data_IF_643609346119
#
_entry.id   IF_643609346119
#
_cell.length_a   1.000
_cell.length_b   1.000
_cell.length_c   1.000
_cell.angle_alpha   90.00
_cell.angle_beta   90.00
_cell.angle_gamma   90.00
#
_symmetry.space_group_name_H-M   'P 1'
#
loop_
_entity.id
_entity.type
_entity.pdbx_description
1 polymer ?
#
# COMPACT_ATOMS: atom_id res chain seq x y z
N UNK A 1 -1.86 51.29 26.58
CA UNK A 1 -2.82 50.48 26.11
C UNK A 1 -1.54 49.69 24.57
N UNK A 2 -0.59 50.24 24.72
CA UNK A 2 0.83 49.65 23.73
C UNK A 2 1.14 47.78 23.54
N UNK A 3 1.42 47.41 25.37
CA UNK A 3 1.50 46.36 25.78
C UNK A 3 0.87 45.25 25.42
N UNK A 4 -0.48 45.46 25.53
CA UNK A 4 -1.38 44.59 25.49
C UNK A 4 -1.71 43.75 23.87
N UNK A 5 -1.72 45.19 22.85
CA UNK A 5 -1.61 44.65 21.27
C UNK A 5 -0.72 44.30 20.43
N UNK A 6 0.69 43.94 21.60
CA UNK A 6 1.98 43.59 21.18
C UNK A 6 1.85 41.61 21.55
N UNK A 7 1.29 41.72 22.53
CA UNK A 7 1.55 40.49 23.07
C UNK A 7 0.24 39.39 22.46
N UNK A 8 -1.16 40.07 22.08
CA UNK A 8 -2.40 39.28 20.89
C UNK A 8 -1.55 39.36 19.52
N UNK A 9 -0.25 40.01 19.16
CA UNK A 9 0.14 39.69 17.77
C UNK A 9 1.00 38.59 17.55
N UNK A 10 1.66 38.49 18.89
CA UNK A 10 2.66 37.40 19.21
C UNK A 10 1.57 35.97 18.74
N UNK A 11 0.64 35.84 19.56
CA UNK A 11 -0.77 34.80 20.10
C UNK A 11 -1.02 34.56 18.46
N UNK A 12 -1.21 35.38 17.79
CA UNK A 12 -1.91 34.92 16.17
C UNK A 12 -0.69 34.24 15.50
N UNK A 13 0.88 34.76 15.36
CA UNK A 13 1.96 33.95 14.70
C UNK A 13 1.79 32.51 14.41
N UNK A 14 1.37 31.93 15.92
CA UNK A 14 1.66 30.54 16.57
C UNK A 14 0.70 29.87 16.28
N UNK A 15 -0.13 29.64 15.46
CA UNK A 15 -1.35 28.56 15.15
C UNK A 15 -1.67 28.82 13.24
N UNK A 16 -0.23 29.01 12.70
CA UNK A 16 -0.47 28.56 11.74
C UNK A 16 0.48 26.92 11.07
N UNK A 17 1.06 26.41 11.86
CA UNK A 17 1.88 25.47 11.40
C UNK A 17 1.86 23.90 11.24
N UNK A 18 0.08 23.53 12.00
CA UNK A 18 -0.11 22.15 12.28
C UNK A 18 -0.98 21.96 10.97
N UNK A 19 -1.59 22.78 9.71
CA UNK A 19 -3.06 22.23 9.14
C UNK A 19 -2.34 21.30 7.98
N UNK A 20 -0.92 21.24 7.69
CA UNK A 20 -0.30 20.58 6.46
C UNK A 20 -0.33 19.10 7.27
N UNK A 21 0.43 19.04 8.36
CA UNK A 21 0.47 17.21 9.00
C UNK A 21 -0.95 16.42 8.93
N UNK A 22 -2.17 16.95 9.42
CA UNK A 22 -3.66 17.13 9.15
C UNK A 22 -4.24 16.72 8.09
N UNK A 23 -3.67 17.30 7.13
CA UNK A 23 -3.73 17.37 5.74
C UNK A 23 -3.23 15.54 5.06
N UNK A 24 -1.57 15.39 5.41
CA UNK A 24 -1.12 13.69 5.30
C UNK A 24 -2.04 13.09 6.07
N UNK A 25 -2.52 12.88 7.11
CA UNK A 25 -3.52 11.91 8.15
C UNK A 25 -4.79 11.85 7.24
N UNK A 26 -5.05 12.72 6.75
CA UNK A 26 -6.21 12.94 6.51
C UNK A 26 -6.54 12.07 5.12
N UNK A 27 -4.97 12.08 4.01
CA UNK A 27 -4.92 11.21 2.52
C UNK A 27 -4.68 9.72 2.54
N UNK A 28 -3.56 9.34 4.24
CA UNK A 28 -4.21 8.17 4.45
C UNK A 28 -4.77 7.26 4.82
N UNK A 29 -5.78 7.97 5.69
CA UNK A 29 -7.49 7.86 6.47
C UNK A 29 -8.33 7.30 5.34
N UNK A 30 -8.28 8.27 3.73
CA UNK A 30 -8.93 8.04 2.79
C UNK A 30 -8.88 6.93 2.15
N UNK A 31 -7.25 6.80 1.84
CA UNK A 31 -6.50 5.78 0.95
C UNK A 31 -7.49 4.45 1.75
N UNK A 32 -6.83 4.37 3.31
CA UNK A 32 -7.35 3.15 3.73
C UNK A 32 -9.14 2.94 3.77
N UNK A 33 -9.69 3.62 3.71
CA UNK A 33 -11.44 4.17 3.77
C UNK A 33 -11.55 3.14 2.59
N UNK A 34 -11.17 3.57 1.83
CA UNK A 34 -11.15 2.99 0.03
C UNK A 34 -11.38 1.81 -0.42
N UNK A 35 -9.85 1.49 -0.01
CA UNK A 35 -9.57 -0.25 -0.18
C UNK A 35 -10.10 -1.25 0.88
N UNK A 36 -10.10 -1.19 2.54
CA UNK A 36 -10.02 -1.75 3.77
C UNK A 36 -11.86 -1.71 3.35
N UNK A 37 -12.54 -1.43 2.44
CA UNK A 37 -14.25 -1.62 2.30
C UNK A 37 -14.64 -2.85 2.62
N UNK A 38 -16.11 -2.97 2.29
CA UNK A 38 -16.55 -4.23 2.01
C UNK A 38 -16.97 -4.60 0.47
N UNK A 39 -15.90 -3.64 -0.34
CA UNK A 39 -15.76 -3.67 -1.50
C UNK A 39 -14.74 -4.38 -2.00
N UNK A 40 -14.48 -5.27 -2.94
CA UNK A 40 -13.54 -5.96 -3.68
C UNK A 40 -12.85 -5.38 -4.55
N UNK A 41 -11.62 -5.32 -4.84
CA UNK A 41 -10.80 -4.33 -5.89
C UNK A 41 -10.02 -5.22 -6.41
N UNK A 42 -10.07 -4.71 -7.87
CA UNK A 42 -8.79 -5.26 -8.87
C UNK A 42 -8.15 -4.17 -9.36
N UNK A 43 -6.64 -3.89 -8.62
CA UNK A 43 -5.91 -2.68 -9.05
C UNK A 43 -4.48 -3.50 -9.90
N UNK A 44 -4.39 -3.00 -11.02
CA UNK A 44 -2.86 -3.33 -11.69
C UNK A 44 -2.18 -2.55 -11.16
N UNK A 45 -0.77 -2.89 -10.94
CA UNK A 45 0.44 -2.30 -10.65
C UNK A 45 1.76 -2.60 -11.37
N UNK A 46 2.90 -1.54 -11.66
CA UNK A 46 3.82 -1.53 -11.72
C UNK A 46 4.75 -1.18 -10.39
N UNK A 47 6.32 -2.44 -10.46
CA UNK A 47 7.12 -2.19 -9.10
C UNK A 47 8.20 -2.04 -10.21
N UNK A 48 9.08 -1.06 -9.55
CA UNK A 48 10.32 -0.54 -10.05
C UNK A 48 11.05 -0.52 -8.81
N UNK A 49 12.37 -1.12 -8.91
CA UNK A 49 13.22 -1.00 -8.05
C UNK A 49 14.58 -0.46 -9.37
N UNK A 50 15.57 0.55 -8.65
CA UNK A 50 16.14 1.39 -8.99
C UNK A 50 17.68 0.50 -7.62
N UNK A 51 18.64 0.37 -8.50
CA UNK A 51 19.53 -0.63 -7.58
C UNK A 51 20.57 0.53 -7.69
N UNK A 52 21.32 0.86 -6.68
CA UNK A 52 21.70 2.09 -6.33
C UNK A 52 23.08 1.67 -6.85
N UNK A 53 23.49 0.88 -6.86
CA UNK A 53 24.85 0.24 -6.60
C UNK A 53 25.54 0.20 -8.44
N UNK A 54 24.02 -0.41 -9.06
CA UNK A 54 24.48 -0.65 -10.14
C UNK A 54 23.67 0.85 -11.76
N UNK A 55 23.33 1.47 -10.90
CA UNK A 55 22.18 2.59 -11.86
C UNK A 55 21.79 1.89 -12.91
N UNK A 56 21.11 0.78 -12.63
CA UNK A 56 20.15 0.12 -13.44
C UNK A 56 18.98 0.32 -12.75
N UNK A 57 17.55 0.20 -13.60
CA UNK A 57 16.42 -0.15 -12.91
C UNK A 57 15.76 -1.50 -13.62
N UNK A 58 15.33 -1.92 -12.47
CA UNK A 58 14.37 -3.68 -13.29
C UNK A 58 13.12 -2.93 -12.69
N UNK A 59 11.65 -3.70 -13.97
CA UNK A 59 10.63 -3.47 -13.29
C UNK A 59 9.74 -4.64 -13.75
N UNK A 60 8.52 -5.20 -12.89
CA UNK A 60 8.11 -5.87 -12.72
C UNK A 60 6.35 -5.17 -12.79
N UNK A 61 5.53 -5.98 -13.44
CA UNK A 61 4.05 -6.05 -13.40
C UNK A 61 3.40 -7.08 -12.71
N UNK A 62 2.11 -7.20 -12.37
CA UNK A 62 1.37 -7.57 -11.53
C UNK A 62 0.20 -6.90 -10.92
N UNK A 63 -0.70 -8.09 -10.31
CA UNK A 63 -2.43 -7.75 -10.18
C UNK A 63 -2.67 -8.09 -8.94
N UNK A 64 -3.18 -6.85 -8.10
CA UNK A 64 -3.90 -7.45 -6.29
C UNK A 64 -5.53 -7.56 -6.92
N UNK A 65 -6.22 -8.50 -6.74
CA UNK A 65 -7.56 -8.66 -5.90
C UNK A 65 -7.34 -8.50 -3.90
N UNK A 66 -8.44 -7.65 -3.98
CA UNK A 66 -8.24 -7.11 -2.40
C UNK A 66 -10.22 -7.34 -2.24
N UNK A 67 -10.23 -7.71 -1.34
CA UNK A 67 -11.88 -8.12 -0.32
C UNK A 67 -11.78 -8.20 0.74
N UNK A 68 -12.05 -7.07 1.59
CA UNK A 68 -11.73 -7.19 3.25
C UNK A 68 -10.12 -7.13 3.49
N UNK A 69 -9.85 -8.83 4.00
CA UNK A 69 -8.68 -8.95 4.80
C UNK A 69 -8.01 -9.90 3.78
N UNK A 70 -8.96 -10.48 2.91
CA UNK A 70 -8.49 -11.44 1.83
C UNK A 70 -7.68 -10.98 0.55
N UNK A 71 -6.73 -11.40 -0.42
CA UNK A 71 -6.14 -11.19 -0.83
C UNK A 71 -5.83 -11.65 -2.21
N UNK A 72 -5.60 -11.31 -3.51
CA UNK A 72 -4.43 -12.11 -4.03
C UNK A 72 -3.65 -11.51 -5.05
N UNK A 73 -2.24 -11.71 -5.04
CA UNK A 73 -1.05 -10.86 -5.99
C UNK A 73 -1.15 -11.88 -6.57
N UNK A 74 -0.93 -11.63 -7.81
CA UNK A 74 -0.34 -12.62 -9.21
C UNK A 74 1.00 -11.23 -9.72
N UNK A 75 2.28 -11.88 -10.06
CA UNK A 75 2.82 -11.73 -10.54
C UNK A 75 3.39 -12.22 -11.36
N UNK A 76 4.68 -12.38 -12.33
CA UNK A 76 5.13 -13.09 -13.41
C UNK A 76 5.21 -14.52 -12.43
N UNK A 77 4.83 -15.47 -12.68
CA UNK A 77 4.40 -17.31 -12.47
C UNK A 77 4.45 -17.33 -10.82
N UNK A 78 4.89 -16.13 -10.24
CA UNK A 78 4.05 -16.06 -8.43
C UNK A 78 3.06 -15.78 -8.24
N UNK A 79 2.54 -16.36 -7.70
CA UNK A 79 0.97 -16.20 -6.74
C UNK A 79 1.28 -16.24 -5.32
N UNK A 80 0.32 -15.25 -4.37
CA UNK A 80 0.33 -14.95 -3.67
C UNK A 80 -1.17 -15.05 -3.24
N UNK A 81 -1.68 -16.19 -2.28
CA UNK A 81 -2.96 -15.40 -1.88
C UNK A 81 -3.12 -15.97 -0.66
N UNK A 82 -3.89 -15.03 0.05
CA UNK A 82 -4.49 -15.25 1.74
C UNK A 82 -6.35 -14.90 1.54
N UNK A 83 -6.65 -15.58 2.68
CA UNK A 83 -8.13 -16.07 3.27
C UNK A 83 -7.92 -14.69 4.37
N UNK A 84 -6.78 -13.82 4.65
CA UNK A 84 -6.46 -12.54 5.65
C UNK A 84 -5.98 -13.39 6.87
N UNK A 85 -5.75 -15.24 6.90
CA UNK A 85 -5.07 -15.67 8.18
C UNK A 85 -4.07 -16.26 7.69
N UNK A 86 -4.33 -17.22 6.58
CA UNK A 86 -3.30 -18.06 5.95
C UNK A 86 -2.77 -17.64 4.92
N UNK A 87 -1.46 -17.58 4.63
CA UNK A 87 -0.65 -17.23 3.18
C UNK A 87 -0.59 -18.46 2.38
N UNK A 88 -0.59 -18.46 0.88
CA UNK A 88 -0.51 -19.64 0.30
C UNK A 88 0.43 -19.14 -0.57
N UNK A 89 1.92 -19.56 -0.83
CA UNK A 89 2.75 -18.69 -1.98
C UNK A 89 2.83 -20.29 -3.27
N UNK A 90 2.89 -20.01 -4.21
CA UNK A 90 3.56 -20.85 -4.85
C UNK A 90 3.96 -20.00 -6.70
N UNK A 91 5.07 -20.75 -7.23
CA UNK A 91 5.65 -20.69 -8.56
C UNK A 91 4.94 -21.12 -9.39
N UNK A 92 4.36 -20.97 -10.39
CA UNK A 92 3.85 -21.96 -11.93
C UNK A 92 5.31 -22.95 -11.82
N UNK A 93 6.31 -22.64 -12.50
CA UNK A 93 7.67 -23.48 -12.32
C UNK A 93 7.91 -24.93 -11.23
N UNK A 94 7.53 -24.19 -10.00
CA UNK A 94 7.95 -24.74 -8.72
C UNK A 94 7.23 -25.89 -8.16
N UNK A 95 6.34 -26.18 -8.55
CA UNK A 95 5.20 -27.47 -8.11
C UNK A 95 4.97 -27.68 -6.97
N UNK A 96 4.92 -26.72 -5.97
CA UNK A 96 5.24 -26.56 -4.48
C UNK A 96 4.13 -25.47 -4.24
N UNK A 97 3.49 -25.37 -3.07
CA UNK A 97 2.83 -24.73 -2.66
C UNK A 97 3.15 -24.16 -0.87
N UNK A 98 3.76 -23.15 -0.59
CA UNK A 98 3.93 -22.91 0.99
C UNK A 98 2.66 -22.63 1.57
N UNK A 99 2.78 -22.77 2.29
CA UNK A 99 1.51 -22.38 3.76
C UNK A 99 2.19 -21.84 4.60
N UNK A 100 2.03 -20.42 5.16
CA UNK A 100 2.19 -19.89 5.98
C UNK A 100 1.22 -18.76 7.11
N UNK A 101 1.23 -18.89 8.60
CA UNK A 101 0.78 -17.59 9.22
C UNK A 101 0.92 -16.29 8.45
N UNK A 102 -0.39 -15.56 8.19
CA UNK A 102 -0.23 -14.48 7.42
C UNK A 102 0.84 -12.85 8.80
N UNK A 103 1.54 -12.97 8.26
CA UNK A 103 2.40 -12.16 9.60
C UNK A 103 3.81 -12.71 9.59
N UNK A 104 3.79 -14.17 9.41
CA UNK A 104 5.42 -14.55 9.73
C UNK A 104 6.21 -14.43 8.56
N UNK A 105 5.76 -13.86 7.87
CA UNK A 105 6.77 -13.21 6.68
C UNK A 105 7.53 -12.25 6.39
N UNK A 106 8.58 -12.03 7.08
CA UNK A 106 9.23 -11.13 7.34
C UNK A 106 10.21 -10.15 6.67
N UNK A 107 10.67 -10.54 5.57
CA UNK A 107 10.65 -9.56 4.47
C UNK A 107 10.27 -9.06 3.38
N UNK A 108 9.23 -9.42 3.08
CA UNK A 108 8.76 -8.86 2.17
C UNK A 108 7.48 -8.22 2.25
N UNK A 109 7.42 -6.90 1.91
CA UNK A 109 5.92 -6.09 2.04
C UNK A 109 5.04 -6.88 0.70
N UNK A 110 3.91 -7.11 1.49
CA UNK A 110 2.78 -7.41 -0.16
C UNK A 110 1.80 -5.85 -0.05
N UNK A 111 1.39 -5.81 -1.42
CA UNK A 111 1.03 -4.56 -2.09
C UNK A 111 -0.21 -4.70 -1.43
N UNK A 112 -1.26 -5.73 -0.66
CA UNK A 112 -2.42 -5.27 0.24
C UNK A 112 -1.46 -4.24 1.51
N UNK A 113 -0.90 -4.77 2.14
CA UNK A 113 -0.27 -3.88 3.16
C UNK A 113 -0.07 -2.65 2.84
N UNK A 114 0.40 -2.15 1.57
CA UNK A 114 0.64 -0.95 1.31
C UNK A 114 -1.02 -0.14 0.93
N UNK A 115 -1.54 -0.69 1.16
CA UNK A 115 -3.19 -0.28 1.39
C UNK A 115 -4.02 -0.01 2.34
N UNK A 116 -4.06 -1.72 3.44
CA UNK A 116 -4.97 -1.48 4.37
C UNK A 116 -4.36 -1.25 5.42
N UNK A 117 -3.29 -1.48 5.49
CA UNK A 117 -2.01 -1.44 7.12
C UNK A 117 -1.53 -0.18 7.20
N UNK A 118 -1.50 1.22 5.97
CA UNK A 118 -0.74 2.07 5.72
C UNK A 118 -1.02 3.73 7.36
N UNK A 119 -1.99 3.23 7.91
CA UNK A 119 -2.15 3.93 9.47
C UNK A 119 -0.71 3.40 10.47
N UNK A 120 -0.97 1.97 10.18
CA UNK A 120 -0.78 1.08 11.48
C UNK A 120 1.01 1.11 10.77
N UNK A 121 1.52 1.18 9.47
CA UNK A 121 2.71 1.04 8.89
C UNK A 121 3.75 2.21 9.28
N UNK A 122 3.15 3.30 9.15
CA UNK A 122 3.15 4.72 8.73
C UNK A 122 2.31 5.88 9.43
N UNK A 123 3.10 7.09 9.67
CA UNK A 123 3.16 8.37 10.37
C UNK A 123 3.02 9.47 8.96
N UNK A 124 2.03 9.83 8.87
CA UNK A 124 1.68 11.04 7.57
C UNK A 124 2.79 12.38 8.34
N UNK A 125 3.31 12.90 7.45
CA UNK A 125 4.04 13.81 7.47
C UNK A 125 3.03 14.89 7.01
N UNK A 126 3.68 16.27 6.87
CA UNK A 126 3.17 17.36 6.09
C UNK A 126 3.10 17.05 4.82
N UNK A 127 1.62 16.67 4.39
CA UNK A 127 1.32 16.80 2.71
C UNK A 127 2.08 18.29 2.00
N UNK A 128 2.98 17.88 0.93
CA UNK A 128 2.92 18.69 -0.03
C UNK A 128 1.78 19.01 -1.55
N UNK A 129 1.47 19.83 -1.48
CA UNK A 129 -0.08 19.97 -2.57
C UNK A 129 0.46 20.90 -3.74
N UNK A 130 1.14 19.92 -4.67
CA UNK A 130 1.96 20.66 -6.20
C UNK A 130 1.05 20.84 -7.00
N UNK A 131 -0.49 20.54 -7.02
CA UNK A 131 -1.75 20.54 -7.60
C UNK A 131 -2.81 20.85 -6.27
N UNK A 132 -4.20 21.19 -7.28
CA UNK A 132 -5.32 20.66 -6.14
C UNK A 132 -5.59 19.40 -6.02
N UNK A 133 -5.45 18.47 -7.03
CA UNK A 133 -6.05 17.47 -6.79
C UNK A 133 -4.62 16.29 -6.49
N UNK A 134 -3.37 16.90 -6.22
CA UNK A 134 -2.40 15.71 -6.17
C UNK A 134 -2.07 16.15 -4.70
N UNK A 135 -1.47 14.86 -4.14
CA UNK A 135 -0.58 15.22 -2.76
C UNK A 135 0.35 14.44 -2.56
N UNK A 136 1.96 14.92 -2.27
CA UNK A 136 2.69 14.30 -1.77
C UNK A 136 3.12 13.97 -0.33
N UNK A 137 2.81 13.06 0.29
CA UNK A 137 3.03 12.82 1.47
C UNK A 137 4.12 12.22 2.19
N UNK A 138 5.12 12.58 2.61
CA UNK A 138 6.08 11.68 3.05
C UNK A 138 5.76 11.39 4.73
N UNK A 139 5.97 9.78 4.79
CA UNK A 139 5.89 9.21 5.40
C UNK A 139 6.97 8.28 6.39
N UNK A 140 6.41 8.03 7.93
CA UNK A 140 7.70 7.65 8.81
C UNK A 140 7.32 6.15 8.92
N UNK A 141 8.33 5.56 8.84
CA UNK A 141 8.15 3.56 9.24
C UNK A 141 7.70 3.95 10.32
N UNK A 142 7.15 2.22 11.04
CA UNK A 142 6.79 1.91 12.23
C UNK A 142 6.71 0.73 12.16
N UNK A 143 7.09 0.02 13.67
CA UNK A 143 7.23 -1.33 13.64
C UNK A 143 7.82 -2.23 12.35
N UNK A 144 7.33 -3.53 11.77
CA UNK A 144 8.21 -3.67 10.73
C UNK A 144 8.37 -3.40 9.58
N UNK A 145 8.12 -2.15 9.24
CA UNK A 145 8.49 -1.50 8.60
C UNK A 145 9.72 -0.33 8.62
N UNK A 146 10.05 -0.72 9.44
CA UNK A 146 11.76 0.12 10.36
C UNK A 146 12.43 -0.09 9.00
N UNK A 147 12.48 -0.99 8.26
CA UNK A 147 14.23 -1.24 7.29
C UNK A 147 13.92 -0.13 5.82
N UNK A 148 12.75 0.08 5.78
CA UNK A 148 12.38 1.17 4.80
C UNK A 148 12.64 2.64 5.13
N UNK A 149 13.25 3.84 4.21
CA UNK A 149 13.74 4.96 4.56
C UNK A 149 13.17 5.58 3.05
N UNK A 150 13.05 7.11 3.40
CA UNK A 150 12.54 7.57 2.30
C UNK A 150 11.45 8.03 1.93
N UNK A 151 10.11 7.36 2.84
CA UNK A 151 9.10 6.58 2.45
C UNK A 151 8.42 7.62 1.95
N UNK A 152 7.22 7.70 0.87
CA UNK A 152 6.61 8.72 0.09
C UNK A 152 5.64 8.45 -0.48
N UNK A 153 4.56 8.63 -0.47
CA UNK A 153 3.20 8.38 -0.91
C UNK A 153 2.44 9.74 -2.13
N UNK A 154 2.65 9.00 -3.05
CA UNK A 154 1.63 10.23 -3.69
C UNK A 154 0.37 9.81 -4.10
N UNK A 155 -0.58 10.65 -3.74
CA UNK A 155 -2.07 10.73 -3.87
C UNK A 155 -2.84 11.43 -4.90
N UNK A 156 -3.55 10.89 -5.65
CA UNK A 156 -4.96 11.88 -6.49
C UNK A 156 -5.85 12.00 -6.39
N UNK A 157 -7.03 12.96 -6.63
CA UNK A 157 -8.35 13.40 -6.02
C UNK A 157 -9.09 12.47 -6.83
N UNK A 158 -9.89 11.44 -7.21
CA UNK A 158 -11.20 11.33 -7.91
C UNK A 158 -12.20 11.06 -7.33
N UNK A 159 -13.18 11.68 -7.83
CA UNK A 159 -14.99 11.52 -7.29
C UNK A 159 -14.97 11.71 -5.51
N UNK A 160 -13.58 12.92 -5.25
CA UNK A 160 -13.89 13.57 -4.14
C UNK A 160 -13.54 12.37 -3.02
N UNK A 161 -12.75 11.51 -3.48
CA UNK A 161 -11.76 10.51 -2.68
C UNK A 161 -10.25 10.68 -3.01
N UNK A 162 -9.50 10.44 -1.95
CA UNK A 162 -8.24 9.84 -2.46
C UNK A 162 -8.10 8.71 -2.65
N UNK A 163 -6.88 8.85 -3.88
CA UNK A 163 -6.58 7.10 -4.24
C UNK A 163 -4.78 7.35 -4.08
N UNK A 164 -3.97 6.36 -3.63
CA UNK A 164 -2.98 5.88 -3.70
C UNK A 164 -2.70 6.00 -5.48
N UNK A 165 -1.71 6.41 -5.88
CA UNK A 165 -1.17 6.41 -7.26
C UNK A 165 0.39 5.98 -7.41
N UNK A 166 1.45 6.25 -6.19
CA UNK A 166 2.43 5.58 -6.26
C UNK A 166 3.13 5.83 -4.93
N UNK A 167 3.70 4.38 -4.38
CA UNK A 167 4.34 4.63 -3.07
C UNK A 167 6.02 4.32 -3.29
N UNK A 168 7.03 5.01 -2.86
CA UNK A 168 8.07 4.67 -3.01
C UNK A 168 8.73 4.79 -1.12
N UNK A 169 9.88 3.76 -1.43
CA UNK A 169 10.52 3.73 -0.42
C UNK A 169 11.97 3.66 -0.94
N UNK A 170 13.37 3.75 -0.01
CA UNK A 170 14.46 3.41 -0.41
C UNK A 170 14.65 2.06 0.76
N UNK A 171 15.02 0.99 0.64
CA UNK A 171 15.38 -0.49 1.31
C UNK A 171 17.22 0.32 2.26
N UNK A 172 17.53 -0.60 2.97
CA UNK A 172 18.38 -0.40 3.98
C UNK A 172 19.68 -0.54 2.96
N UNK A 173 20.17 -0.87 1.51
CA UNK A 173 20.76 -0.78 0.45
C UNK A 173 21.05 0.58 0.18
N UNK A 174 19.44 1.45 -0.11
CA UNK A 174 19.37 2.56 -0.58
C UNK A 174 18.70 2.07 -1.93
N UNK A 175 18.30 1.10 -2.42
CA UNK A 175 17.48 0.65 -3.33
C UNK A 175 16.72 1.28 -3.02
N UNK A 176 15.99 2.30 -4.64
CA UNK A 176 14.84 2.27 -4.38
C UNK A 176 13.66 1.90 -5.28
N UNK A 177 12.39 0.96 -4.15
CA UNK A 177 11.21 0.67 -4.36
C UNK A 177 10.15 1.56 -4.88
N UNK A 178 9.43 1.61 -5.96
CA UNK A 178 8.25 2.73 -6.57
C UNK A 178 7.31 1.53 -7.04
N UNK A 179 6.13 1.11 -6.50
CA UNK A 179 4.87 0.26 -6.74
C UNK A 179 3.69 1.41 -7.05
N UNK A 180 3.53 1.40 -8.70
CA UNK A 180 2.77 2.57 -9.23
C UNK A 180 1.28 1.69 -9.29
N UNK A 181 0.50 2.36 -9.00
CA UNK A 181 -0.96 1.41 -9.22
C UNK A 181 -1.62 1.87 -10.72
N UNK A 182 -2.54 1.30 -10.90
CA UNK A 182 -2.86 1.55 -12.67
C UNK A 182 -4.46 0.42 -12.15
N UNK A 183 -5.03 0.62 -13.67
CA UNK A 183 -6.26 0.11 -13.90
C UNK A 183 -7.36 -0.37 -12.82
N UNK A 184 -7.89 0.41 -11.97
CA UNK A 184 -8.13 0.09 -10.89
C UNK A 184 -10.12 0.10 -10.87
N UNK A 185 -10.16 -1.08 -10.53
CA UNK A 185 -11.78 -1.48 -10.74
C UNK A 185 -12.45 -2.17 -9.02
N UNK A 186 -13.43 -1.33 -8.94
CA UNK A 186 -14.31 -1.57 -7.64
C UNK A 186 -15.54 -2.25 -8.02
N UNK A 187 -15.87 -3.15 -7.16
CA UNK A 187 -17.14 -3.72 -7.02
C UNK A 187 -17.56 -3.74 -5.91
N UNK A 188 -19.02 -3.55 -5.55
CA UNK A 188 -19.86 -3.90 -4.08
C UNK A 188 -19.97 -5.56 -4.45
N UNK A 189 -20.05 -5.92 -3.22
CA UNK A 189 -20.87 -7.30 -3.28
C UNK A 189 -21.97 -7.96 -4.18
N UNK A 190 -22.90 -7.26 -4.21
CA UNK A 190 -23.99 -7.47 -5.34
C UNK A 190 -23.65 -7.73 -6.73
N UNK A 191 -22.01 -6.95 -7.26
CA UNK A 191 -22.03 -7.08 -8.55
C UNK A 191 -20.56 -7.63 -8.82
N UNK A 192 -20.07 -7.89 -7.82
CA UNK A 192 -18.99 -9.12 -7.95
C UNK A 192 -19.03 -9.91 -8.78
N UNK A 193 -18.33 -10.17 -10.03
CA UNK A 193 -18.62 -11.59 -10.91
C UNK A 193 -17.84 -12.70 -10.39
N UNK A 194 -18.91 -13.79 -10.28
CA UNK A 194 -18.22 -14.85 -10.08
C UNK A 194 -17.00 -15.68 -10.13
N UNK A 195 -16.75 -14.98 -11.49
CA UNK A 195 -14.73 -15.74 -11.68
C UNK A 195 -13.84 -14.85 -10.67
N UNK A 196 -14.01 -13.64 -10.20
CA UNK A 196 -13.50 -12.87 -9.08
C UNK A 196 -13.74 -13.03 -7.65
N UNK A 197 -15.02 -13.70 -7.52
CA UNK A 197 -15.32 -14.30 -6.13
C UNK A 197 -14.34 -15.62 -5.69
N UNK A 198 -14.25 -16.29 -6.86
CA UNK A 198 -13.50 -17.85 -7.12
C UNK A 198 -12.10 -17.52 -6.85
N UNK A 199 -11.76 -16.96 -7.49
CA UNK A 199 -10.19 -16.21 -7.18
C UNK A 199 -9.71 -16.00 -5.73
N UNK A 200 -10.34 -15.90 -4.66
CA UNK A 200 -10.31 -15.19 -2.96
C UNK A 200 -10.14 -16.66 -2.43
N UNK A 201 -10.36 -17.63 -3.20
CA UNK A 201 -10.75 -19.10 -2.71
C UNK A 201 -9.58 -20.45 -3.10
N UNK A 202 -8.89 -20.71 -1.90
CA UNK A 202 -7.14 -21.53 -2.10
C UNK A 202 -7.62 -22.98 -2.73
N UNK A 203 -7.41 -23.12 -4.28
CA UNK A 203 -7.22 -24.92 -4.77
C UNK A 203 -6.19 -24.91 -5.42
N UNK A 204 -5.61 -26.12 -4.86
CA UNK A 204 -4.16 -26.52 -4.60
C UNK A 204 -3.76 -27.13 -5.97
N UNK A 205 -2.94 -26.63 -7.36
CA UNK A 205 -2.57 -26.40 -8.29
C UNK A 205 -2.45 -28.42 -8.69
N UNK A 206 -2.74 -28.47 -9.59
CA UNK A 206 -2.47 -30.07 -10.12
C UNK A 206 -0.83 -30.63 -10.56
N UNK A 207 -1.23 -31.38 -9.57
CA UNK A 207 0.88 -31.77 -9.78
C UNK A 207 1.43 -31.16 -8.66
N UNK A 208 1.05 -30.07 -8.02
CA UNK A 208 1.84 -29.34 -6.69
C UNK A 208 2.02 -30.07 -5.31
N UNK A 209 2.62 -30.30 -4.77
CA UNK A 209 3.01 -31.10 -3.01
C UNK A 209 2.69 -29.62 -2.84
N UNK A 210 2.08 -29.58 -1.35
CA UNK A 210 1.29 -28.50 -0.13
C UNK A 210 2.38 -28.75 0.91
N UNK A 211 3.37 -27.48 1.38
CA UNK A 211 4.10 -27.76 2.42
C UNK A 211 3.58 -26.76 3.33
N UNK A 212 3.28 -27.23 4.71
CA UNK A 212 2.64 -26.63 5.58
C UNK A 212 3.75 -26.09 6.46
N UNK A 213 3.58 -24.50 6.67
CA UNK A 213 4.99 -24.14 7.63
C UNK A 213 4.06 -23.19 8.75
N UNK A 214 3.07 -23.78 8.82
CA UNK A 214 2.43 -22.95 10.10
C UNK A 214 2.66 -23.46 11.40
#
# INVERSE_FOLDING_TARGET
MSGLIRTILCLLLAFCLTAGAADGDRVLKDIKSRYAGSEAWRIAFEHECLWKDEGVSTSDSGRLLLQQKAFRVDLAGQHLLSDGKTLWRWHDEGGQVLVETLGQTEDVILPQQLLVELDQRFKAGTAQAPEQNRRIVPLTPRGDSQFMQDVTLEASRTQGAWQLEVLSYEDIQGNRHSYRLQDRQGWSRASLPDSLGAAFHFELPVGFELIDLR
#
